data_IF_841216928050
#
_entry.id   IF_841216928050
#
_cell.length_a   1.000
_cell.length_b   1.000
_cell.length_c   1.000
_cell.angle_alpha   90.00
_cell.angle_beta   90.00
_cell.angle_gamma   90.00
#
_symmetry.space_group_name_H-M   'P 1'
#
loop_
_entity.id
_entity.type
_entity.pdbx_description
1 polymer ?
#
# COMPACT_ATOMS: atom_id res chain seq x y z
N UNK A 1 23.39 -0.45 -2.89
CA UNK A 1 23.74 0.04 -4.45
C UNK A 1 23.82 1.25 -4.58
N UNK A 2 25.00 1.98 -4.77
CA UNK A 2 24.89 3.27 -5.79
C UNK A 2 24.96 2.78 -6.91
N UNK A 3 24.13 3.81 -7.08
CA UNK A 3 24.28 3.87 -8.79
C UNK A 3 25.43 4.23 -9.57
N UNK A 4 26.17 2.83 -9.69
CA UNK A 4 27.22 2.99 -10.41
C UNK A 4 27.78 4.08 -11.53
N UNK A 5 28.90 4.68 -10.52
CA UNK A 5 29.58 5.58 -11.53
C UNK A 5 29.46 7.13 -11.36
N UNK A 6 28.31 7.38 -10.42
CA UNK A 6 27.56 8.99 -10.15
C UNK A 6 28.08 9.39 -8.81
N UNK A 7 28.43 10.40 -8.51
CA UNK A 7 28.75 11.04 -7.76
C UNK A 7 26.92 11.35 -6.69
N UNK A 8 26.79 11.63 -5.56
CA UNK A 8 26.06 12.26 -4.66
C UNK A 8 25.18 13.39 -5.36
N UNK A 9 26.15 14.06 -5.91
CA UNK A 9 26.48 15.75 -6.49
C UNK A 9 25.53 15.51 -7.77
N UNK A 10 26.29 14.12 -8.47
CA UNK A 10 25.47 14.39 -9.82
C UNK A 10 23.79 13.62 -10.19
N UNK A 11 23.77 13.18 -9.12
CA UNK A 11 22.46 12.49 -8.87
C UNK A 11 21.62 13.10 -8.15
N UNK A 12 21.93 14.61 -7.29
CA UNK A 12 21.08 15.36 -6.64
C UNK A 12 20.51 16.22 -7.99
N UNK A 13 22.01 16.89 -8.79
CA UNK A 13 21.27 17.96 -9.49
C UNK A 13 20.42 17.06 -11.03
N UNK A 14 20.48 16.01 -11.20
CA UNK A 14 19.61 15.06 -12.26
C UNK A 14 18.31 15.39 -11.44
N UNK A 15 18.30 15.41 -10.23
CA UNK A 15 16.70 15.05 -9.31
C UNK A 15 16.28 16.52 -10.02
N UNK A 16 17.43 17.37 -9.26
CA UNK A 16 16.68 19.15 -9.74
C UNK A 16 16.06 19.36 -11.09
N UNK A 17 17.03 19.07 -11.86
CA UNK A 17 16.89 19.00 -13.78
C UNK A 17 15.43 18.55 -13.84
N UNK A 18 15.26 17.32 -13.71
CA UNK A 18 13.75 16.46 -14.21
C UNK A 18 13.03 16.91 -13.07
N UNK A 19 13.04 17.47 -11.82
CA UNK A 19 11.83 18.44 -11.07
C UNK A 19 10.95 18.97 -11.38
N UNK A 20 11.15 20.10 -12.08
CA UNK A 20 10.29 20.94 -13.02
C UNK A 20 9.14 20.77 -13.64
N UNK A 21 9.92 19.19 -14.89
CA UNK A 21 9.05 18.52 -15.91
C UNK A 21 8.16 17.51 -14.69
N UNK A 22 8.93 16.81 -13.84
CA UNK A 22 8.14 15.42 -12.80
C UNK A 22 6.95 16.52 -12.41
N UNK A 23 7.17 17.79 -12.03
CA UNK A 23 5.89 18.43 -11.03
C UNK A 23 4.51 18.84 -11.93
N UNK A 24 5.32 19.14 -13.13
CA UNK A 24 4.23 19.95 -14.28
C UNK A 24 3.44 18.67 -14.78
N UNK A 25 3.74 17.50 -14.77
CA UNK A 25 3.46 16.36 -15.82
C UNK A 25 3.27 15.30 -15.47
N UNK A 26 3.61 14.78 -14.12
CA UNK A 26 3.82 13.56 -13.96
C UNK A 26 3.19 13.52 -12.28
N UNK A 27 3.71 14.54 -11.22
CA UNK A 27 3.13 14.71 -10.24
C UNK A 27 1.29 14.56 -10.22
N UNK A 28 1.08 15.60 -10.67
CA UNK A 28 -0.50 15.97 -10.78
C UNK A 28 -1.15 14.37 -11.23
N UNK A 29 -0.37 13.28 -12.29
CA UNK A 29 -1.75 12.81 -12.01
C UNK A 29 -2.10 11.84 -10.81
N UNK A 30 -1.67 11.90 -9.92
CA UNK A 30 -1.77 11.41 -8.17
C UNK A 30 -3.14 11.44 -8.07
N UNK A 31 -3.68 12.79 -8.77
CA UNK A 31 -5.38 13.03 -8.27
C UNK A 31 -6.09 12.10 -9.26
N UNK A 32 -5.92 11.55 -9.82
CA UNK A 32 -6.89 10.16 -10.87
C UNK A 32 -6.37 8.94 -10.13
N UNK A 33 -5.80 8.54 -8.95
CA UNK A 33 -5.62 7.29 -8.68
C UNK A 33 -6.52 6.57 -7.62
N UNK A 34 -6.87 5.75 -8.06
CA UNK A 34 -8.07 5.00 -7.17
C UNK A 34 -7.40 4.98 -5.71
N UNK A 35 -6.16 4.21 -6.15
CA UNK A 35 -5.09 3.91 -5.14
C UNK A 35 -3.41 3.99 -5.04
N UNK A 36 -2.83 5.34 -4.23
CA UNK A 36 -1.90 5.48 -4.59
C UNK A 36 -0.71 5.03 -3.62
N UNK A 37 0.31 4.63 -3.74
CA UNK A 37 1.35 4.62 -2.74
C UNK A 37 2.44 5.14 -2.84
N UNK A 38 2.24 6.21 -1.55
CA UNK A 38 3.70 6.80 -0.85
C UNK A 38 4.83 6.25 -0.07
N UNK A 39 6.12 6.57 -0.58
CA UNK A 39 6.98 6.26 0.28
C UNK A 39 7.84 7.44 0.74
N UNK A 40 7.89 7.39 2.12
CA UNK A 40 8.41 8.60 2.72
C UNK A 40 9.54 8.07 3.96
N UNK A 41 10.21 8.38 4.21
CA UNK A 41 11.21 8.24 5.48
C UNK A 41 10.52 8.22 6.79
N UNK A 42 11.34 7.08 7.19
CA UNK A 42 10.37 6.83 8.86
C UNK A 42 10.24 8.20 9.83
N UNK A 43 9.53 8.32 10.50
CA UNK A 43 9.68 8.95 11.92
C UNK A 43 9.60 8.11 13.05
N UNK A 44 9.85 7.18 12.92
CA UNK A 44 10.47 6.66 14.11
C UNK A 44 11.29 6.70 14.64
N UNK A 45 12.14 7.19 13.92
CA UNK A 45 13.87 7.53 13.95
C UNK A 45 14.41 8.49 13.35
N UNK A 46 14.57 9.57 13.87
CA UNK A 46 14.66 10.57 12.46
C UNK A 46 16.35 11.02 12.18
N UNK A 47 17.35 9.65 12.79
CA UNK A 47 18.43 9.91 11.94
C UNK A 47 18.80 8.19 11.17
N UNK A 48 17.32 7.52 11.14
CA UNK A 48 17.18 6.09 10.15
C UNK A 48 17.02 6.96 8.92
N UNK A 49 17.81 7.00 7.59
CA UNK A 49 17.66 6.92 6.23
C UNK A 49 17.27 5.60 5.73
N UNK A 50 16.88 4.39 6.15
CA UNK A 50 16.77 3.04 5.59
C UNK A 50 15.09 2.56 5.95
N UNK A 51 14.70 2.73 6.71
CA UNK A 51 13.61 2.19 7.26
C UNK A 51 12.61 3.40 6.77
N UNK A 52 11.12 2.82 6.01
CA UNK A 52 9.97 3.27 5.41
C UNK A 52 9.25 3.45 5.98
N UNK A 53 8.20 4.74 5.70
CA UNK A 53 6.93 4.71 5.76
C UNK A 53 5.91 4.74 4.80
N UNK A 54 5.21 3.83 4.96
CA UNK A 54 4.54 3.87 3.51
C UNK A 54 3.12 3.73 3.87
N UNK A 55 2.75 4.94 3.15
CA UNK A 55 1.19 4.83 3.11
C UNK A 55 0.31 4.31 1.84
N UNK A 56 -0.72 3.51 1.97
CA UNK A 56 -2.08 3.59 0.86
C UNK A 56 -2.90 4.33 1.40
N UNK A 57 -3.02 5.53 0.00
CA UNK A 57 -4.18 6.39 0.15
C UNK A 57 -4.94 6.02 -1.23
N UNK A 58 -6.09 5.55 -0.56
CA UNK A 58 -7.11 5.06 -0.90
C UNK A 58 -8.46 5.95 -1.06
N UNK A 59 -9.06 6.19 -2.54
CA UNK A 59 -10.20 7.07 -2.92
C UNK A 59 -11.33 6.42 -2.36
N UNK A 60 -12.03 7.44 -1.84
CA UNK A 60 -13.61 7.00 -1.16
C UNK A 60 -14.40 6.99 -2.43
N UNK A 61 -15.59 6.30 -2.22
CA UNK A 61 -16.72 6.78 -3.23
C UNK A 61 -16.31 5.69 -4.89
N UNK A 62 -15.28 5.18 -5.13
CA UNK A 62 -14.88 4.50 -6.27
C UNK A 62 -15.63 3.08 -6.41
N UNK A 63 -16.31 3.16 -7.28
CA UNK A 63 -17.08 1.67 -7.54
C UNK A 63 -16.38 0.42 -7.27
N UNK A 64 -17.28 -0.64 -6.77
CA UNK A 64 -16.21 -1.83 -6.54
C UNK A 64 -15.31 -1.81 -5.68
N UNK A 65 -14.65 -0.82 -5.20
CA UNK A 65 -13.02 -0.70 -4.97
C UNK A 65 -13.38 -0.08 -2.90
N UNK A 66 -13.21 -1.36 -2.39
CA UNK A 66 -13.23 -0.85 -0.76
C UNK A 66 -12.42 -0.89 -0.20
N UNK A 67 -11.72 0.48 0.47
CA UNK A 67 -10.68 0.57 1.09
C UNK A 67 -10.20 -0.48 2.30
N UNK A 68 -8.89 -0.75 2.42
CA UNK A 68 -8.35 -0.98 3.02
C UNK A 68 -8.43 -0.40 4.87
N UNK A 69 -8.42 -1.22 5.77
CA UNK A 69 -8.44 -0.59 6.90
C UNK A 69 -7.75 -0.92 8.14
N UNK A 70 -7.72 -0.73 9.36
CA UNK A 70 -7.31 -1.83 10.37
C UNK A 70 -8.35 -1.26 11.59
N UNK A 71 -8.68 -2.61 12.51
CA UNK A 71 -9.85 -2.77 12.99
C UNK A 71 -11.60 -1.91 13.24
N UNK A 72 -11.41 -0.64 12.62
CA UNK A 72 -12.73 -0.02 12.64
C UNK A 72 -12.79 0.84 11.11
N UNK A 73 -13.57 1.06 10.68
CA UNK A 73 -13.67 1.80 9.24
C UNK A 73 -14.20 3.74 9.63
N UNK A 74 -13.01 4.22 9.22
CA UNK A 74 -13.48 5.78 9.13
C UNK A 74 -13.12 5.87 10.32
N UNK A 75 -12.66 4.84 11.54
CA UNK A 75 -11.64 5.94 12.69
C UNK A 75 -10.39 6.21 12.53
N UNK A 76 -9.80 6.96 13.22
CA UNK A 76 -7.98 7.56 13.24
C UNK A 76 -7.46 6.50 14.06
N UNK A 77 -6.60 5.50 13.66
CA UNK A 77 -6.26 4.76 14.69
C UNK A 77 -4.87 4.70 14.26
N UNK A 78 -4.24 4.40 15.26
CA UNK A 78 -2.61 4.00 15.62
C UNK A 78 -2.47 2.65 16.32
N UNK A 79 -1.74 2.24 16.06
CA UNK A 79 -0.92 0.85 16.58
C UNK A 79 0.15 0.29 16.36
N UNK A 80 0.38 -0.04 17.40
CA UNK A 80 2.06 -1.00 17.70
C UNK A 80 2.06 -2.20 18.74
N UNK A 81 1.92 -3.53 16.82
CA UNK A 81 2.01 -5.13 17.42
C UNK A 81 2.59 -5.18 18.31
N UNK A 82 2.36 -6.02 19.11
CA UNK A 82 3.41 -6.85 20.41
C UNK A 82 4.79 -7.46 19.70
N UNK A 83 5.23 -6.89 20.01
CA UNK A 83 7.24 -7.79 19.71
C UNK A 83 6.99 -9.32 19.98
N UNK A 84 6.41 -9.84 20.50
CA UNK A 84 5.95 -10.92 21.37
C UNK A 84 5.08 -11.81 20.09
N UNK A 85 3.86 -11.16 19.26
CA UNK A 85 3.75 -11.23 18.03
C UNK A 85 3.79 -11.23 16.52
N UNK A 86 4.81 -10.27 16.74
CA UNK A 86 5.54 -9.66 15.46
C UNK A 86 6.83 -8.98 15.99
N UNK A 87 7.87 -9.79 15.71
CA UNK A 87 8.93 -9.06 16.10
C UNK A 87 9.40 -8.17 15.05
N UNK A 88 9.91 -7.39 15.37
CA UNK A 88 10.80 -5.90 14.61
C UNK A 88 11.85 -5.30 15.55
N UNK A 89 13.01 -5.28 14.84
CA UNK A 89 14.37 -4.87 15.07
C UNK A 89 13.89 -2.93 15.30
N UNK A 90 14.50 -2.60 16.50
CA UNK A 90 15.01 -0.86 16.29
C UNK A 90 14.70 -0.51 14.60
N UNK A 91 14.10 0.72 14.26
CA UNK A 91 13.34 1.22 14.72
C UNK A 91 11.49 0.92 15.76
N UNK A 92 11.64 -0.21 15.19
CA UNK A 92 10.07 -0.92 15.36
C UNK A 92 9.41 -0.74 14.05
N UNK A 93 7.78 -1.33 14.50
CA UNK A 93 7.02 -1.23 13.59
C UNK A 93 5.59 -0.42 14.16
N UNK A 94 5.12 0.65 13.44
CA UNK A 94 3.75 1.38 13.63
C UNK A 94 2.78 1.09 12.58
N UNK A 95 1.51 0.75 12.79
CA UNK A 95 0.35 0.91 11.53
C UNK A 95 -0.66 1.86 12.21
N UNK A 96 -0.68 2.89 10.88
CA UNK A 96 -2.54 3.89 11.17
C UNK A 96 -3.40 3.58 10.19
N UNK A 97 -4.46 3.92 10.14
CA UNK A 97 -5.11 4.78 9.47
C UNK A 97 -6.19 5.25 9.77
N UNK A 98 -6.52 6.03 8.96
CA UNK A 98 -7.64 7.35 9.31
C UNK A 98 -8.43 8.23 7.59
N UNK A 99 -9.56 8.79 7.96
CA UNK A 99 -9.87 9.72 6.85
C UNK A 99 -9.06 10.60 6.73
N UNK A 100 -8.88 11.50 5.42
CA UNK A 100 -7.98 12.59 5.05
C UNK A 100 -8.16 13.00 4.03
N UNK A 101 -7.99 14.42 3.45
CA UNK A 101 -8.11 14.82 1.96
C UNK A 101 -6.94 14.83 1.34
N UNK A 102 -6.85 14.18 -0.14
CA UNK A 102 -5.27 14.07 -0.71
C UNK A 102 -5.93 14.67 -2.21
N UNK A 103 -5.36 15.95 -2.48
CA UNK A 103 -5.66 16.48 -3.76
C UNK A 103 -7.01 16.92 -3.61
N UNK A 104 -7.85 17.48 -2.99
CA UNK A 104 -9.06 17.73 -2.53
C UNK A 104 -10.39 16.95 -3.08
N UNK A 105 -9.44 15.47 -2.72
CA UNK A 105 -10.78 14.12 -2.18
C UNK A 105 -10.46 13.21 -1.41
N UNK A 106 -11.75 13.07 -0.66
CA UNK A 106 -11.99 12.28 0.40
C UNK A 106 -11.06 10.63 -0.17
N UNK A 107 -10.45 10.78 1.06
CA UNK A 107 -9.41 9.27 1.16
C UNK A 107 -9.54 8.68 2.47
N UNK A 108 -9.40 7.01 2.38
CA UNK A 108 -8.76 6.53 3.72
C UNK A 108 -7.19 6.06 3.41
N UNK A 109 -6.11 6.54 4.35
CA UNK A 109 -5.04 6.39 4.47
C UNK A 109 -5.07 5.05 5.43
N UNK A 110 -3.91 3.90 4.85
CA UNK A 110 -3.47 3.22 5.41
C UNK A 110 -2.29 2.99 5.37
N UNK A 111 -1.75 3.04 6.56
CA UNK A 111 -0.07 3.46 7.12
C UNK A 111 0.72 2.32 7.33
N UNK A 112 1.98 2.19 7.36
CA UNK A 112 3.28 1.58 8.35
C UNK A 112 4.23 2.10 7.81
N UNK A 113 4.67 2.45 9.16
CA UNK A 113 6.10 2.84 9.56
C UNK A 113 7.02 2.03 10.20
N UNK A 114 8.04 1.75 9.88
CA UNK A 114 9.08 0.52 10.08
C UNK A 114 8.89 -0.52 9.72
N UNK A 115 9.40 -1.76 9.82
CA UNK A 115 10.41 -3.13 9.54
C UNK A 115 9.01 -4.15 10.34
N UNK A 116 9.19 -5.40 9.63
CA UNK A 116 8.77 -6.98 10.75
C UNK A 116 10.35 -7.40 10.24
N UNK A 117 10.70 -8.35 11.17
CA UNK A 117 11.94 -9.53 10.97
C UNK A 117 11.41 -10.61 10.26
N UNK A 118 10.31 -10.94 10.71
CA UNK A 118 9.82 -12.19 9.80
C UNK A 118 8.93 -11.99 9.30
N UNK A 119 8.38 -12.31 7.37
CA UNK A 119 7.34 -12.20 7.25
C UNK A 119 6.26 -13.27 7.38
N UNK A 120 6.24 -14.03 8.31
CA UNK A 120 5.72 -15.48 8.46
C UNK A 120 4.64 -14.80 9.87
N UNK A 121 5.18 -14.12 10.68
CA UNK A 121 4.22 -13.27 11.54
C UNK A 121 3.54 -12.12 11.47
N UNK A 122 3.82 -11.94 9.80
CA UNK A 122 3.04 -10.66 9.47
C UNK A 122 1.13 -11.15 9.28
N UNK A 123 1.02 -12.46 9.62
CA UNK A 123 -0.17 -13.06 9.46
C UNK A 123 -1.10 -12.22 10.40
N UNK A 124 -0.22 -11.83 11.65
CA UNK A 124 -0.67 -10.94 12.89
C UNK A 124 -1.62 -9.44 12.61
N UNK A 125 -0.72 -9.19 11.25
CA UNK A 125 -1.24 -7.64 10.52
C UNK A 125 -2.29 -7.97 9.76
N UNK A 126 -1.73 -9.46 9.33
CA UNK A 126 -3.34 -9.51 8.05
C UNK A 126 -5.18 -9.73 9.63
N UNK A 127 -4.66 -10.43 10.43
CA UNK A 127 -5.58 -10.79 11.62
C UNK A 127 -6.61 -9.45 11.80
N UNK A 128 -6.06 -7.98 11.99
CA UNK A 128 -6.46 -7.13 12.17
C UNK A 128 -7.07 -6.09 10.80
N UNK A 129 -6.32 -6.50 9.70
CA UNK A 129 -6.52 -5.79 8.33
C UNK A 129 -8.23 -6.37 8.29
N UNK A 130 -9.05 -5.16 7.42
CA UNK A 130 -10.23 -5.27 6.97
C UNK A 130 -10.18 -4.91 5.49
N UNK A 131 -11.20 -5.52 5.02
CA UNK A 131 -10.86 -5.24 3.31
C UNK A 131 -9.96 -5.82 2.40
N UNK A 132 -9.17 -6.34 2.70
CA UNK A 132 -7.87 -6.61 2.26
C UNK A 132 -7.71 -7.54 0.73
N UNK A 133 -9.24 -7.56 0.21
CA UNK A 133 -9.83 -8.68 -0.29
C UNK A 133 -9.24 -10.04 -0.27
N UNK A 134 -8.64 -10.27 0.41
CA UNK A 134 -8.16 -11.78 0.78
C UNK A 134 -9.30 -12.80 0.60
N UNK A 135 -9.04 -14.06 -0.16
CA UNK A 135 -9.72 -15.24 -0.43
C UNK A 135 -9.67 -16.10 0.70
N UNK A 136 -8.74 -15.97 1.21
CA UNK A 136 -8.87 -17.06 2.68
C UNK A 136 -7.66 -16.62 3.47
N UNK A 137 -7.80 -16.76 5.26
CA UNK A 137 -7.33 -16.72 5.72
C UNK A 137 -5.24 -16.65 5.55
N UNK A 138 -4.63 -15.72 5.57
CA UNK A 138 -3.21 -16.13 5.82
C UNK A 138 -3.20 -16.11 3.68
N UNK A 139 -3.53 -15.57 3.23
CA UNK A 139 -4.09 -15.46 1.48
C UNK A 139 -2.63 -14.10 1.35
N UNK A 140 -2.34 -13.27 2.29
CA UNK A 140 -1.29 -12.14 2.09
C UNK A 140 -0.37 -12.23 2.66
N UNK A 141 0.28 -13.32 3.57
CA UNK A 141 1.61 -14.17 4.31
C UNK A 141 1.84 -14.49 3.44
N UNK A 142 0.75 -15.47 2.86
CA UNK A 142 1.37 -16.27 1.39
C UNK A 142 2.28 -15.58 0.40
N UNK A 143 1.03 -14.46 0.02
CA UNK A 143 1.68 -14.04 -1.47
C UNK A 143 3.01 -13.37 -1.03
N UNK A 144 3.66 -12.84 0.46
CA UNK A 144 4.28 -11.82 0.40
C UNK A 144 5.54 -12.61 0.72
N UNK A 145 5.19 -13.61 1.03
CA UNK A 145 6.45 -15.53 1.03
C UNK A 145 7.04 -15.65 -0.03
N UNK A 146 6.21 -15.88 -1.16
CA UNK A 146 6.66 -15.77 -2.56
C UNK A 146 7.53 -14.78 -3.22
N UNK A 147 7.57 -14.22 -2.44
CA UNK A 147 8.47 -12.25 -3.04
C UNK A 147 9.31 -12.31 -1.84
N UNK A 148 9.51 -13.30 -0.74
CA UNK A 148 10.14 -13.21 0.46
C UNK A 148 12.17 -12.37 -0.12
N UNK A 149 12.25 -12.40 -1.37
CA UNK A 149 14.03 -12.04 -1.43
C UNK A 149 13.84 -10.85 -1.90
N UNK A 150 12.32 -10.28 -2.61
CA UNK A 150 11.84 -9.23 -3.17
C UNK A 150 12.21 -7.74 -2.05
N UNK A 151 12.73 -6.54 -2.72
CA UNK A 151 13.28 -5.02 -1.81
C UNK A 151 11.64 -4.79 -1.23
N UNK A 152 11.51 -4.50 -0.46
CA UNK A 152 10.52 -4.19 0.47
C UNK A 152 9.62 -5.04 0.98
N UNK A 153 10.02 -6.90 0.95
CA UNK A 153 9.15 -7.78 1.50
C UNK A 153 9.00 -7.52 2.76
N UNK A 154 10.10 -7.00 3.72
CA UNK A 154 9.81 -6.59 5.01
C UNK A 154 9.03 -5.60 5.68
N UNK A 155 8.49 -4.45 4.91
CA UNK A 155 8.35 -2.99 4.96
C UNK A 155 6.68 -3.04 4.76
N UNK A 156 6.16 -1.98 4.64
CA UNK A 156 5.12 -1.82 4.15
C UNK A 156 5.00 -1.90 2.65
N UNK A 157 6.02 -1.21 2.02
CA UNK A 157 6.06 -1.59 0.80
C UNK A 157 5.61 -2.68 -0.01
N UNK A 158 6.22 -3.59 0.05
CA UNK A 158 5.59 -5.28 0.00
C UNK A 158 4.11 -5.47 0.53
N UNK A 159 3.29 -4.73 1.69
CA UNK A 159 2.50 -4.98 2.47
C UNK A 159 1.20 -3.73 0.77
N UNK A 160 1.74 -2.92 0.85
CA UNK A 160 0.69 -2.25 0.41
C UNK A 160 0.44 -2.31 -0.91
N UNK A 161 1.89 -2.99 -2.28
CA UNK A 161 1.30 -3.74 -3.47
C UNK A 161 0.75 -4.66 -3.14
N UNK A 162 0.95 -5.99 -1.96
CA UNK A 162 -0.07 -6.84 -2.16
C UNK A 162 -1.57 -6.53 -2.01
N UNK A 163 -1.75 -5.63 -1.26
CA UNK A 163 -3.25 -4.95 -1.26
C UNK A 163 -3.73 -4.24 -2.51
N UNK A 164 -2.83 -3.42 -3.46
CA UNK A 164 -3.08 -3.35 -4.28
C UNK A 164 -3.39 -4.43 -5.38
N UNK A 165 -2.90 -5.33 -5.58
CA UNK A 165 -2.65 -6.29 -6.25
C UNK A 165 -4.22 -6.88 -6.18
N UNK A 166 -4.66 -7.41 -4.49
CA UNK A 166 -5.51 -8.09 -4.52
C UNK A 166 -7.18 -7.41 -4.71
N UNK A 167 -6.98 -5.60 -4.42
CA UNK A 167 -7.88 -5.04 -5.17
C UNK A 167 -8.48 -4.88 -6.38
N UNK A 168 -7.11 -5.23 -7.05
CA UNK A 168 -7.48 -5.02 -8.99
C UNK A 168 -7.86 -6.40 -8.87
N UNK A 169 -7.35 -7.46 -8.60
CA UNK A 169 -7.89 -8.85 -8.69
C UNK A 169 -9.37 -8.83 -8.55
N UNK A 170 -9.88 -8.54 -6.92
CA UNK A 170 -11.17 -8.05 -6.80
C UNK A 170 -12.01 -7.29 -7.65
N UNK A 171 -11.64 -6.31 -8.00
CA UNK A 171 -12.34 -5.55 -8.96
C UNK A 171 -12.33 -6.56 -10.69
N UNK A 172 -11.36 -6.53 -10.98
CA UNK A 172 -11.16 -7.22 -12.40
C UNK A 172 -12.50 -8.75 -12.55
N UNK A 173 -12.65 -9.13 -11.25
CA UNK A 173 -13.42 -10.56 -10.97
C UNK A 173 -15.06 -9.91 -10.77
N UNK A 174 -15.03 -8.96 -9.75
CA UNK A 174 -16.57 -8.31 -9.90
C UNK A 174 -16.83 -7.70 -11.79
N UNK A 175 -15.98 -6.89 -12.50
CA UNK A 175 -16.03 -6.38 -13.77
C UNK A 175 -17.40 -7.52 -15.18
N UNK A 176 -15.67 -8.63 -14.68
CA UNK A 176 -15.71 -9.86 -15.61
C UNK A 176 -17.81 -10.70 -15.14
N UNK A 177 -17.43 -10.76 -13.73
CA UNK A 177 -18.97 -11.27 -13.58
C UNK A 177 -20.29 -10.26 -14.33
N UNK A 178 -19.78 -9.34 -13.99
CA UNK A 178 -20.61 -7.88 -14.71
C UNK A 178 -20.99 -8.26 -15.70
N UNK A 179 -20.04 -8.25 -16.83
CA UNK A 179 -20.02 -8.61 -18.17
C UNK A 179 -20.43 -9.62 -19.03
N UNK A 180 -20.22 -10.47 -17.82
CA UNK A 180 -21.02 -12.19 -18.35
C UNK A 180 -22.24 -12.36 -17.89
N UNK A 181 -23.01 -11.63 -16.94
CA UNK A 181 -24.12 -11.66 -17.03
C UNK A 181 -25.29 -11.07 -17.69
N UNK A 182 -24.52 -9.67 -18.26
CA UNK A 182 -25.05 -9.32 -19.47
C UNK A 182 -25.19 -9.55 -20.60
N UNK A 183 -23.96 -10.24 -20.71
CA UNK A 183 -24.05 -10.78 -22.74
C UNK A 183 -25.01 -12.12 -22.36
N UNK A 184 -25.12 -12.74 -21.31
CA UNK A 184 -25.90 -13.90 -20.77
C UNK A 184 -27.58 -13.22 -20.74
N UNK A 185 -28.11 -12.23 -20.39
CA UNK A 185 -29.72 -11.68 -20.40
C UNK A 185 -29.31 -11.03 -22.15
N UNK A 186 -28.48 -10.63 -22.69
CA UNK A 186 -28.79 -10.17 -23.82
C UNK A 186 -28.97 -11.19 -24.96
N UNK A 187 -28.36 -12.14 -24.84
CA UNK A 187 -28.50 -13.68 -25.75
C UNK A 187 -29.88 -14.40 -24.92
N UNK A 188 -30.56 -14.72 -23.89
CA UNK A 188 -31.68 -14.62 -23.35
C UNK A 188 -33.15 -13.74 -24.04
N UNK A 189 -32.85 -12.64 -24.32
CA UNK A 189 -33.96 -11.69 -24.53
C UNK A 189 -33.56 -11.53 -26.76
N UNK A 190 -32.62 -12.30 -27.16
CA UNK A 190 -32.86 -12.50 -29.01
C UNK A 190 -33.59 -13.61 -29.52
#
# INVERSE_FOLDING_TARGET
MEERGHSLESILASIEARKPDFDSYIAPQKEFADLLIEVLPTNLDAEDKKTLRVRAVQKQGVDDFDPAYIFDSGSTIEWTPSAEKLSSTAPGIKLACGPEQFMGQDVSVLEMDGTFDNISELVYVESVLQNSQTKFYGEMTQAMLKLADSPGSNNGTGLMQTIAAFAIRNLYEKKAAKAKNAAAVAAASA
#
